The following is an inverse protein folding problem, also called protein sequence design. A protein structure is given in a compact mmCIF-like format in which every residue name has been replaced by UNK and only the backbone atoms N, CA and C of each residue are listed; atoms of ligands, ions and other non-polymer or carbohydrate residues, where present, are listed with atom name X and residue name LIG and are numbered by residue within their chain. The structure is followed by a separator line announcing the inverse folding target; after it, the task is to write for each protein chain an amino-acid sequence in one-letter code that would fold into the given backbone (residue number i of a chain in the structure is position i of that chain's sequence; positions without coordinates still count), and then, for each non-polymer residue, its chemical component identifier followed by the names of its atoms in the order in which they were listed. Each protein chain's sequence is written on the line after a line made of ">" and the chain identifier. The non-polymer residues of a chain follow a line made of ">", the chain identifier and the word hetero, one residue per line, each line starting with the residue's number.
data_IF_218153232301
#
_entry.id   IF_218153232301
#
_cell.length_a   1.000
_cell.length_b   1.000
_cell.length_c   1.000
_cell.angle_alpha   90.00
_cell.angle_beta   90.00
_cell.angle_gamma   90.00
#
_symmetry.space_group_name_H-M   'P 1'
#
loop_
_entity.id
_entity.type
_entity.pdbx_description
1 polymer ?
#
# COMPACT_ATOMS: atom_id res chain seq x y z
N UNK A 1 15.41 -2.81 0.99
CA UNK A 1 15.69 -4.76 1.25
C UNK A 1 16.01 -5.00 2.30
N UNK A 2 14.82 -5.20 3.44
CA UNK A 2 15.64 -5.80 4.90
C UNK A 2 15.46 -7.40 4.63
N UNK A 3 16.45 -8.03 4.92
CA UNK A 3 16.79 -9.31 4.96
C UNK A 3 16.88 -10.09 6.15
N UNK A 4 16.08 -11.13 6.45
CA UNK A 4 16.34 -11.70 7.67
C UNK A 4 16.14 -13.39 7.69
N UNK A 5 18.03 -13.96 7.45
CA UNK A 5 17.35 -15.46 8.02
C UNK A 5 17.12 -15.75 9.39
N UNK A 6 16.53 -16.76 9.03
CA UNK A 6 15.32 -17.70 10.28
C UNK A 6 16.73 -18.83 10.24
N UNK A 7 17.33 -19.30 10.82
CA UNK A 7 18.23 -20.50 10.71
C UNK A 7 17.29 -21.48 11.72
N UNK A 8 16.82 -22.72 11.54
CA UNK A 8 16.57 -23.66 11.76
C UNK A 8 14.98 -23.26 11.95
N UNK A 9 14.07 -22.58 10.95
CA UNK A 9 13.04 -22.74 10.52
C UNK A 9 12.77 -23.69 9.69
N UNK A 10 11.59 -24.48 10.09
CA UNK A 10 10.99 -25.54 9.24
C UNK A 10 9.42 -25.65 9.00
N UNK A 11 8.90 -26.43 8.32
CA UNK A 11 7.69 -26.22 8.16
C UNK A 11 6.40 -26.32 9.30
N UNK A 12 5.40 -25.67 9.46
CA UNK A 12 4.44 -25.45 10.64
C UNK A 12 5.14 -24.81 11.49
N UNK A 13 6.34 -24.16 11.93
CA UNK A 13 6.76 -22.44 12.16
C UNK A 13 5.97 -21.68 12.31
N UNK A 14 5.76 -20.89 12.99
CA UNK A 14 5.18 -19.63 13.01
C UNK A 14 6.48 -18.65 13.29
N UNK A 15 6.01 -17.83 12.48
CA UNK A 15 7.31 -16.33 12.47
C UNK A 15 5.94 -15.51 13.10
N UNK A 16 6.80 -14.71 13.79
CA UNK A 16 6.37 -13.56 14.40
C UNK A 16 7.35 -11.89 13.80
N UNK A 17 6.94 -11.14 12.76
CA UNK A 17 7.69 -10.23 12.77
C UNK A 17 6.80 -8.75 12.53
N UNK A 18 8.10 -7.89 13.18
CA UNK A 18 7.78 -7.04 13.32
C UNK A 18 8.58 -5.70 12.81
N UNK A 19 7.90 -5.12 11.94
CA UNK A 19 9.41 -4.05 11.02
C UNK A 19 8.89 -2.53 11.48
N UNK A 20 9.47 -1.61 11.45
CA UNK A 20 9.19 -0.26 11.10
C UNK A 20 10.20 0.33 10.17
N UNK A 21 9.44 1.36 9.21
CA UNK A 21 10.40 2.03 8.38
C UNK A 21 9.86 3.63 8.18
N UNK A 22 10.79 4.38 8.69
CA UNK A 22 10.32 5.47 8.31
C UNK A 22 11.01 5.86 7.28
N UNK A 23 10.06 7.18 7.03
CA UNK A 23 10.16 7.92 5.68
C UNK A 23 10.25 9.45 5.93
N UNK A 24 11.40 10.01 6.32
CA UNK A 24 11.85 11.53 6.31
C UNK A 24 11.26 12.63 5.45
N UNK A 25 11.42 11.81 4.15
CA UNK A 25 11.09 13.16 3.11
C UNK A 25 10.27 12.23 1.77
N UNK A 26 9.17 13.47 1.92
CA UNK A 26 8.43 13.02 0.59
C UNK A 26 9.09 12.62 -0.70
N UNK A 27 8.46 12.25 -1.38
CA UNK A 27 8.52 11.68 -2.90
C UNK A 27 8.33 12.93 -3.51
N UNK A 28 6.95 13.49 -3.47
CA UNK A 28 6.41 14.64 -3.58
C UNK A 28 5.94 15.60 -2.90
N UNK A 29 6.30 17.18 -3.06
CA UNK A 29 6.53 18.24 -2.05
C UNK A 29 4.87 18.22 -1.55
N UNK A 30 4.81 17.67 -0.08
CA UNK A 30 2.98 18.21 0.42
C UNK A 30 2.05 17.18 -0.06
N UNK A 31 2.73 15.80 -0.90
CA UNK A 31 2.03 14.98 -1.35
C UNK A 31 2.26 13.50 -0.88
N UNK A 32 0.70 12.60 -0.58
CA UNK A 32 1.18 11.14 0.10
C UNK A 32 0.70 10.47 -1.00
N UNK A 33 0.83 9.03 -1.09
CA UNK A 33 0.36 8.08 -1.80
C UNK A 33 1.11 6.54 -1.36
N UNK A 34 0.69 5.51 -1.32
CA UNK A 34 0.56 4.45 -0.74
C UNK A 34 0.09 3.20 -1.24
N UNK A 35 0.26 2.16 -1.80
CA UNK A 35 -0.58 0.96 -2.33
C UNK A 35 -0.42 0.14 -0.99
N UNK A 36 -0.84 -0.96 -1.02
CA UNK A 36 -0.87 -2.53 0.05
C UNK A 36 -1.32 -3.26 -0.40
N UNK A 37 -0.86 -4.55 -0.46
CA UNK A 37 -1.56 -6.07 -0.51
C UNK A 37 -0.82 -7.33 -0.77
N UNK A 38 -1.06 -8.37 -0.52
CA UNK A 38 -0.54 -9.35 -1.08
C UNK A 38 -0.04 -9.43 -2.09
N UNK A 39 1.13 -10.14 -1.86
CA UNK A 39 1.89 -10.78 -3.76
C UNK A 39 1.22 -10.97 -4.28
N UNK A 40 0.82 -11.65 -5.20
CA UNK A 40 0.27 -12.29 -6.36
C UNK A 40 0.47 -13.86 -6.05
N UNK A 41 1.93 -14.10 -5.67
CA UNK A 41 2.78 -15.00 -4.95
C UNK A 41 2.46 -15.60 -3.60
N UNK A 42 1.81 -14.46 -2.72
CA UNK A 42 1.29 -14.89 -1.30
C UNK A 42 -0.21 -14.97 -1.57
N UNK A 43 -0.39 -16.36 -0.37
CA UNK A 43 -1.48 -16.05 0.40
C UNK A 43 -1.43 -16.00 1.71
N UNK A 44 -2.81 -15.09 1.87
CA UNK A 44 -2.90 -14.33 3.19
C UNK A 44 -4.48 -14.63 3.89
N UNK A 45 -3.91 -14.28 4.94
CA UNK A 45 -5.32 -14.27 5.83
C UNK A 45 -5.38 -13.52 6.74
N UNK A 46 -6.65 -12.82 7.23
CA UNK A 46 -7.00 -11.75 8.20
C UNK A 46 -5.99 -10.27 8.06
N UNK A 47 -5.79 -10.46 7.08
CA UNK A 47 -4.94 -9.24 6.85
C UNK A 47 -5.43 -7.49 7.13
N UNK A 48 -5.45 -6.76 8.04
CA UNK A 48 -5.11 -5.51 8.09
C UNK A 48 -4.56 -4.34 8.19
N UNK A 49 -4.82 -3.34 7.42
CA UNK A 49 -3.78 -2.27 7.00
C UNK A 49 -4.56 -0.77 7.92
N UNK A 50 -3.94 -0.25 8.56
CA UNK A 50 -4.36 1.08 9.05
C UNK A 50 -3.70 1.90 8.99
N UNK A 51 -4.38 2.86 8.62
CA UNK A 51 -3.46 4.54 7.65
C UNK A 51 -4.18 5.55 8.64
N UNK A 52 -3.42 6.40 9.78
CA UNK A 52 -3.72 7.26 10.19
C UNK A 52 -3.35 8.26 9.52
N UNK A 53 -3.46 9.42 9.05
CA UNK A 53 -3.32 10.94 8.61
C UNK A 53 -3.66 11.63 9.55
N UNK A 54 -3.85 13.56 9.06
CA UNK A 54 -3.87 14.36 9.70
C UNK A 54 -5.48 14.73 8.80
N UNK A 55 -6.31 15.18 9.08
CA UNK A 55 -7.76 15.38 8.75
C UNK A 55 -7.49 16.92 7.70
N UNK A 56 -6.66 17.57 8.19
CA UNK A 56 -6.28 18.02 6.88
C UNK A 56 -5.42 17.99 5.62
N UNK A 57 -5.43 16.75 5.90
CA UNK A 57 -4.56 16.25 4.81
C UNK A 57 -5.15 15.94 3.38
N UNK A 58 -6.71 15.36 3.84
CA UNK A 58 -8.01 15.06 1.76
C UNK A 58 -7.32 13.88 1.95
N UNK A 59 -6.99 12.81 2.65
CA UNK A 59 -6.64 11.43 2.11
C UNK A 59 -8.32 11.08 1.47
N UNK A 60 -8.22 10.42 0.47
CA UNK A 60 -8.91 9.33 0.12
C UNK A 60 -8.00 7.74 -0.28
N UNK A 61 -9.09 7.16 -0.14
CA UNK A 61 -9.04 5.26 -0.31
C UNK A 61 -9.76 4.99 -1.24
N UNK A 62 -8.96 3.71 -1.74
CA UNK A 62 -9.95 3.07 -2.62
C UNK A 62 -9.34 1.59 -2.95
N UNK A 63 -9.61 0.81 -2.91
CA UNK A 63 -9.59 -0.46 -3.31
C UNK A 63 -10.13 -1.47 -4.66
N UNK A 64 -9.54 -2.77 -5.03
CA UNK A 64 -9.96 -3.36 -5.37
C UNK A 64 -9.56 -5.07 -4.83
N UNK A 65 -10.75 -6.14 -5.00
CA UNK A 65 -10.21 -7.49 -4.59
C UNK A 65 -10.35 -7.66 -3.29
N UNK A 66 -11.84 -7.57 -2.67
CA UNK A 66 -12.10 -8.96 -1.50
C UNK A 66 -11.85 -7.81 -0.31
N UNK A 67 -11.16 -6.50 -0.40
CA UNK A 67 -11.23 -5.68 0.77
C UNK A 67 -11.91 -5.46 1.33
N UNK A 68 -12.20 -4.58 2.71
CA UNK A 68 -13.17 -3.97 2.83
C UNK A 68 -12.75 -2.78 3.39
N UNK A 69 -12.89 -1.50 3.62
CA UNK A 69 -12.47 -0.27 3.97
C UNK A 69 -13.93 0.23 5.07
N UNK A 70 -12.88 0.44 6.49
CA UNK A 70 -14.21 1.67 7.24
C UNK A 70 -12.71 3.19 7.06
N UNK A 71 -13.60 4.19 7.82
CA UNK A 71 -12.91 5.49 7.45
C UNK A 71 -13.89 5.93 8.68
N UNK A 72 -13.14 6.66 9.57
CA UNK A 72 -12.99 7.72 10.89
C UNK A 72 -12.47 8.64 11.10
N UNK A 73 -13.06 9.52 11.44
CA UNK A 73 -12.24 11.15 11.96
C UNK A 73 -12.43 11.17 13.68
N UNK A 74 -10.94 10.88 14.26
CA UNK A 74 -11.07 11.46 15.62
C UNK A 74 -10.12 12.66 16.10
N UNK A 75 -9.87 13.49 16.98
CA UNK A 75 -9.06 14.21 17.57
C UNK A 75 -8.11 14.93 16.33
N UNK A 76 -9.02 15.46 15.42
CA UNK A 76 -7.91 15.98 14.16
C UNK A 76 -7.00 14.85 13.09
N UNK A 77 -7.62 13.86 13.67
CA UNK A 77 -7.30 12.53 12.24
C UNK A 77 -7.85 11.98 11.92
N UNK A 78 -7.77 11.72 10.89
CA UNK A 78 -8.55 10.47 9.84
C UNK A 78 -7.30 9.22 10.01
N UNK A 79 -8.16 8.22 9.93
CA UNK A 79 -8.20 6.85 10.05
C UNK A 79 -9.08 5.88 9.41
N UNK A 80 -7.87 5.22 8.12
CA UNK A 80 -8.43 4.19 7.00
C UNK A 80 -8.09 3.14 7.63
N UNK A 81 -9.00 1.63 8.20
CA UNK A 81 -8.72 0.86 8.28
C UNK A 81 -9.39 -0.18 6.72
N UNK A 82 -8.28 -0.99 6.38
CA UNK A 82 -8.70 -2.19 5.31
C UNK A 82 -8.51 -3.60 5.84
N UNK A 83 -9.59 -4.32 5.44
CA UNK A 83 -8.91 -6.07 6.12
C UNK A 83 -9.53 -6.56 4.68
N UNK A 84 -8.29 -7.62 4.54
CA UNK A 84 -8.78 -8.48 3.98
C UNK A 84 -8.79 -10.17 4.38
N UNK A 85 -9.96 -10.83 4.46
CA UNK A 85 -10.01 -12.00 5.05
C UNK A 85 -9.39 -12.99 4.75
N UNK A 86 -9.14 -12.98 3.18
CA UNK A 86 -8.58 -14.35 2.76
C UNK A 86 -7.95 -13.58 1.47
N UNK A 87 -6.44 -14.20 0.61
CA UNK A 87 -6.57 -14.15 -0.53
C UNK A 87 -5.91 -15.32 -1.22
N UNK A 88 -6.12 -16.08 -2.25
CA UNK A 88 -4.81 -17.32 -2.31
C UNK A 88 -4.25 -16.85 -3.98
N UNK A 89 -3.02 -17.52 -3.48
CA UNK A 89 -1.88 -17.31 -4.75
C UNK A 89 -2.82 -17.02 -6.18
N UNK A 90 -2.60 -16.35 -7.02
CA UNK A 90 -2.79 -16.84 -8.25
C UNK A 90 -1.80 -16.39 -9.29
N UNK A 91 -1.82 -17.62 -9.96
CA UNK A 91 -0.55 -17.73 -10.99
C UNK A 91 -1.13 -17.60 -12.27
N UNK A 92 -1.60 -16.43 -12.82
CA UNK A 92 -2.25 -16.38 -13.98
C UNK A 92 -1.39 -16.98 -14.77
N UNK A 93 -1.94 -18.28 -15.91
CA UNK A 93 -1.29 -18.60 -16.81
C UNK A 93 -0.89 -17.37 -17.69
N UNK A 94 0.13 -17.58 -18.28
CA UNK A 94 1.42 -17.02 -19.62
C UNK A 94 0.64 -15.49 -18.65
N UNK A 95 1.55 -14.82 -18.38
CA UNK A 95 1.10 -13.18 -17.44
C UNK A 95 1.09 -12.28 -18.72
N UNK A 96 -0.53 -12.42 -19.02
CA UNK A 96 -0.43 -11.56 -20.39
C UNK A 96 -0.66 -9.60 -19.56
N UNK A 97 -1.14 -9.44 -18.46
CA UNK A 97 -1.13 -8.26 -17.16
C UNK A 97 -0.36 -8.41 -16.75
N UNK A 98 -0.23 -7.49 -15.51
CA UNK A 98 0.68 -7.08 -14.49
C UNK A 98 -0.15 -7.82 -13.35
N UNK A 99 0.76 -8.01 -12.18
CA UNK A 99 -0.22 -8.31 -11.31
C UNK A 99 -0.80 -7.56 -10.11
N UNK A 100 -0.48 -6.28 -10.64
CA UNK A 100 -1.03 -5.30 -10.03
C UNK A 100 -2.74 -4.80 -10.84
N UNK A 101 -2.75 -5.34 -11.99
CA UNK A 101 -4.05 -5.54 -12.68
C UNK A 101 -5.02 -6.69 -11.73
N UNK A 102 -4.89 -7.25 -11.49
CA UNK A 102 -6.14 -8.39 -10.97
C UNK A 102 -6.26 -8.73 -9.35
N UNK A 103 -4.36 -8.22 -8.35
CA UNK A 103 -4.42 -8.31 -7.27
C UNK A 103 -5.11 -7.50 -6.59
N UNK A 104 -5.61 -8.29 -5.61
CA UNK A 104 -6.31 -7.60 -4.25
C UNK A 104 -5.07 -5.80 -3.72
N UNK A 105 -5.94 -4.75 -3.80
CA UNK A 105 -4.70 -3.78 -3.51
C UNK A 105 -5.71 -2.91 -2.76
N UNK A 106 -5.25 -2.52 -1.95
CA UNK A 106 -5.50 -1.35 -1.08
C UNK A 106 -4.72 -0.06 -0.97
N UNK A 107 -5.18 1.32 -1.50
CA UNK A 107 -4.09 2.52 -1.82
C UNK A 107 -5.02 3.69 -1.09
N UNK A 108 -3.87 4.69 -0.44
CA UNK A 108 -4.52 5.72 0.12
C UNK A 108 -3.59 6.49 -0.49
N UNK A 109 -4.17 8.23 -1.09
CA UNK A 109 -3.78 9.08 -1.74
C UNK A 109 -4.16 10.67 -1.08
N UNK A 110 -3.71 11.39 -1.11
CA UNK A 110 -3.83 13.20 -1.20
C UNK A 110 -3.95 13.50 -2.29
N UNK A 111 -3.76 13.00 -3.28
CA UNK A 111 -3.99 13.33 -4.72
C UNK A 111 -5.19 13.50 -5.03
N UNK A 112 -5.51 14.51 -5.40
CA UNK A 112 -6.78 14.68 -5.94
C UNK A 112 -7.63 14.03 -6.97
N UNK A 113 -6.80 13.62 -8.14
CA UNK A 113 -6.77 12.72 -9.46
C UNK A 113 -5.50 12.24 -9.81
N UNK A 114 -5.51 11.11 -9.84
CA UNK A 114 -4.36 10.68 -11.67
C UNK A 114 -3.66 12.00 -12.19
N UNK A 115 -4.65 12.74 -12.75
CA UNK A 115 -3.53 13.64 -13.69
C UNK A 115 -3.31 14.55 -13.02
N UNK A 116 -3.12 14.83 -11.32
CA UNK A 116 -2.86 15.32 -10.35
C UNK A 116 -1.13 14.87 -10.11
N UNK A 117 -1.28 13.25 -10.43
CA UNK A 117 0.36 12.34 -10.17
C UNK A 117 0.84 12.77 -11.20
N UNK A 118 0.57 12.66 -12.32
CA UNK A 118 0.96 12.87 -13.54
C UNK A 118 1.54 14.42 -13.46
N UNK A 119 0.78 15.01 -13.11
CA UNK A 119 1.64 16.66 -13.11
C UNK A 119 2.78 16.72 -12.17
N UNK A 120 2.25 16.33 -11.44
CA UNK A 120 3.42 15.73 -9.95
C UNK A 120 4.80 15.18 -10.59
N UNK A 121 4.69 14.11 -11.23
CA UNK A 121 5.58 13.09 -11.54
C UNK A 121 6.34 13.84 -12.91
N UNK A 122 5.95 15.07 -13.77
CA UNK A 122 6.70 15.62 -14.95
C UNK A 122 7.36 16.59 -14.16
N UNK A 123 6.68 17.56 -13.41
CA UNK A 123 7.42 18.44 -12.70
C UNK A 123 8.65 18.55 -11.88
N UNK A 124 9.01 16.88 -11.64
CA UNK A 124 9.73 16.60 -11.05
C UNK A 124 11.61 15.80 -11.91
N UNK A 125 10.30 15.21 -12.75
CA UNK A 125 11.27 14.55 -13.70
C UNK A 125 11.91 15.45 -15.21
N UNK A 126 11.41 16.59 -15.12
CA UNK A 126 12.22 17.89 -15.76
C UNK A 126 13.94 18.13 -15.39
N UNK A 127 14.59 17.72 -16.14
CA UNK A 127 15.93 18.45 -15.81
C UNK A 127 15.82 19.77 -15.45
N UNK A 128 16.17 19.84 -14.23
CA UNK A 128 16.76 21.43 -13.98
C UNK A 128 17.81 21.31 -14.74
N UNK A 129 17.62 23.01 -15.12
CA UNK A 129 18.14 23.87 -16.29
C UNK A 129 19.30 24.39 -15.25
N UNK A 130 20.45 23.48 -15.29
CA UNK A 130 21.75 24.56 -14.53
C UNK A 130 21.98 26.60 -15.24
#
# INVERSE_FOLDING_TARGET
>A
MLSVSLPGFNKGDTLHLQTLKTQRQAYFPRQFFDVWGPAENESARDQKIVVHGPAGMQLRAAQRGGWTISHATTGGAETFTATLAEHHAEFPGTATVDASDYSPIFEVSSFPSWAAVGAAYWSTARPRRR
#
